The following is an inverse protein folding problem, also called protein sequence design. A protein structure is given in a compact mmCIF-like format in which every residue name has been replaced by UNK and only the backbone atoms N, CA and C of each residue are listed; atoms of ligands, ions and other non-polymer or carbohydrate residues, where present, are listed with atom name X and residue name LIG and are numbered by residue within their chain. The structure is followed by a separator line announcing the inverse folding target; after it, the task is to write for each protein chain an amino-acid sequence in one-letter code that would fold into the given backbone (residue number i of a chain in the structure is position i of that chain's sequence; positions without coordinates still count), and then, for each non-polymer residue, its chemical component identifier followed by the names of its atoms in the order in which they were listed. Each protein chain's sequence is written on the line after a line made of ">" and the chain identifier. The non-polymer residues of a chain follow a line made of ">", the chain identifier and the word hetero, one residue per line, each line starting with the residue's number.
data_IF_088085889313
#
_entry.id   IF_088085889313
#
_cell.length_a   1.000
_cell.length_b   1.000
_cell.length_c   1.000
_cell.angle_alpha   90.00
_cell.angle_beta   90.00
_cell.angle_gamma   90.00
#
_symmetry.space_group_name_H-M   'P 1'
#
loop_
_entity.id
_entity.type
_entity.pdbx_description
1 polymer ?
#
# COMPACT_ATOMS: atom_id res chain seq x y z
N UNK A 1 -8.01 23.84 -10.93
CA UNK A 1 -8.17 22.39 -9.80
C UNK A 1 -7.53 21.11 -11.41
N UNK A 2 -7.93 21.63 -12.96
CA UNK A 2 -7.43 20.73 -14.08
C UNK A 2 -6.24 20.04 -14.16
N UNK A 3 -5.59 21.16 -13.67
CA UNK A 3 -3.81 20.19 -13.15
C UNK A 3 -3.47 19.74 -12.37
N UNK A 4 -4.51 19.40 -10.86
CA UNK A 4 -4.41 18.45 -10.31
C UNK A 4 -5.50 17.65 -10.31
N UNK A 5 -6.65 17.72 -11.42
CA UNK A 5 -7.26 16.21 -11.50
C UNK A 5 -7.11 15.57 -12.81
N UNK A 6 -7.74 14.23 -12.55
CA UNK A 6 -7.77 13.19 -14.16
C UNK A 6 -8.60 14.07 -14.44
N UNK A 7 -9.72 14.35 -14.53
CA UNK A 7 -10.85 15.47 -14.70
C UNK A 7 -11.82 16.35 -13.88
N UNK A 8 -11.82 17.18 -14.30
CA UNK A 8 -12.49 17.95 -13.54
C UNK A 8 -13.56 18.58 -14.94
N UNK A 9 -15.09 19.40 -14.32
CA UNK A 9 -16.16 19.43 -14.83
C UNK A 9 -17.11 20.25 -14.35
N UNK A 10 -17.84 21.52 -14.47
CA UNK A 10 -18.87 22.42 -14.00
C UNK A 10 -20.31 21.69 -14.60
N UNK A 11 -20.80 20.88 -13.89
CA UNK A 11 -22.35 20.76 -14.56
C UNK A 11 -23.30 21.62 -15.05
N UNK A 12 -23.46 21.41 -16.25
CA UNK A 12 -24.32 23.18 -16.32
C UNK A 12 -25.79 22.26 -16.98
N UNK A 13 -25.67 20.93 -17.48
CA UNK A 13 -27.14 20.47 -18.31
C UNK A 13 -26.96 19.91 -16.74
N UNK A 14 -28.44 19.52 -16.31
CA UNK A 14 -29.00 18.58 -15.35
C UNK A 14 -28.54 17.27 -15.86
N UNK A 15 -29.37 17.07 -16.86
CA UNK A 15 -29.51 15.74 -17.79
C UNK A 15 -28.26 15.14 -17.72
N UNK A 16 -27.14 15.84 -17.81
CA UNK A 16 -25.75 15.14 -17.94
C UNK A 16 -25.15 14.51 -16.69
N UNK A 17 -25.97 15.05 -15.45
CA UNK A 17 -25.17 14.48 -14.15
C UNK A 17 -24.93 13.03 -13.53
N UNK A 18 -25.48 12.33 -14.76
CA UNK A 18 -25.36 10.62 -14.27
C UNK A 18 -24.16 10.07 -15.08
N UNK A 19 -24.12 10.90 -16.54
CA UNK A 19 -23.06 10.70 -16.99
C UNK A 19 -21.60 11.48 -16.92
N UNK A 20 -21.60 12.66 -15.89
CA UNK A 20 -20.26 12.73 -15.51
C UNK A 20 -20.06 12.35 -14.49
N UNK A 21 -20.42 11.75 -12.99
CA UNK A 21 -20.84 10.88 -12.27
C UNK A 21 -19.79 9.65 -12.43
N UNK A 22 -20.96 8.98 -13.91
CA UNK A 22 -20.34 7.53 -14.30
C UNK A 22 -18.84 8.00 -14.51
N UNK A 23 -18.31 8.35 -15.51
CA UNK A 23 -17.21 9.12 -16.10
C UNK A 23 -16.03 9.63 -15.26
N UNK A 24 -16.50 10.09 -14.26
CA UNK A 24 -15.45 10.46 -13.13
C UNK A 24 -15.25 9.24 -12.04
N UNK A 25 -16.17 8.36 -12.10
CA UNK A 25 -16.27 6.94 -11.50
C UNK A 25 -15.02 6.18 -12.09
N UNK A 26 -15.26 5.98 -13.19
CA UNK A 26 -14.53 5.52 -14.61
C UNK A 26 -12.67 5.67 -14.08
N UNK A 27 -13.12 6.95 -14.64
CA UNK A 27 -11.40 7.90 -14.64
C UNK A 27 -11.03 8.05 -13.74
N UNK A 28 -11.17 7.84 -12.22
CA UNK A 28 -10.80 7.90 -10.90
C UNK A 28 -10.40 6.38 -10.81
N UNK A 29 -10.42 5.28 -11.21
CA UNK A 29 -10.21 4.22 -11.38
C UNK A 29 -9.34 3.50 -12.40
N UNK A 30 -9.35 4.21 -13.04
CA UNK A 30 -8.63 3.51 -14.69
C UNK A 30 -7.25 4.37 -14.81
N UNK A 31 -6.38 3.35 -15.13
CA UNK A 31 -5.00 3.75 -15.14
C UNK A 31 -4.46 4.05 -13.93
N UNK A 32 -3.61 5.06 -14.30
CA UNK A 32 -3.13 5.28 -12.49
C UNK A 32 -3.69 6.06 -11.84
N UNK A 33 -4.32 5.42 -10.51
CA UNK A 33 -5.59 6.02 -9.97
C UNK A 33 -5.71 7.80 -9.63
N UNK A 34 -6.32 8.04 -9.56
CA UNK A 34 -6.25 10.15 -9.14
C UNK A 34 -7.44 10.85 -9.16
N UNK A 35 -7.50 11.92 -8.57
CA UNK A 35 -8.95 12.53 -8.73
C UNK A 35 -9.60 12.85 -9.32
N UNK A 36 -11.04 13.02 -9.46
CA UNK A 36 -12.06 13.67 -10.47
C UNK A 36 -12.53 14.87 -9.96
N UNK A 37 -12.71 16.07 -10.15
CA UNK A 37 -13.54 17.20 -9.62
C UNK A 37 -15.03 17.39 -10.32
N UNK A 38 -16.16 17.05 -9.97
CA UNK A 38 -17.06 17.76 -10.41
C UNK A 38 -17.72 19.01 -9.27
N UNK A 39 -17.81 20.06 -10.20
CA UNK A 39 -18.51 21.11 -9.53
C UNK A 39 -20.17 21.21 -10.24
N UNK A 40 -21.08 21.00 -8.76
CA UNK A 40 -22.34 20.73 -9.62
C UNK A 40 -23.03 22.55 -8.86
N UNK A 41 -23.59 23.38 -9.67
CA UNK A 41 -24.50 24.50 -8.75
C UNK A 41 -25.31 24.03 -8.25
N UNK A 42 -25.91 25.06 -7.28
CA UNK A 42 -26.79 24.81 -6.49
C UNK A 42 -27.95 24.84 -7.24
N UNK A 43 -28.60 25.48 -8.94
CA UNK A 43 -29.67 25.38 -9.47
C UNK A 43 -29.67 23.75 -9.95
N UNK A 44 -28.55 23.51 -10.26
CA UNK A 44 -28.54 22.20 -10.98
C UNK A 44 -29.00 21.20 -9.98
N UNK A 45 -28.32 21.23 -8.81
CA UNK A 45 -28.95 20.43 -7.37
C UNK A 45 -30.21 20.51 -7.80
N UNK A 46 -31.07 21.37 -7.64
CA UNK A 46 -32.26 21.60 -7.20
C UNK A 46 -33.12 21.16 -8.49
N UNK A 47 -32.96 20.74 -9.46
CA UNK A 47 -33.27 20.91 -10.75
C UNK A 47 -34.22 19.11 -10.75
N UNK A 48 -35.48 19.19 -10.95
CA UNK A 48 -36.51 17.95 -10.98
C UNK A 48 -35.95 17.32 -12.88
N UNK A 49 -35.45 16.12 -12.57
CA UNK A 49 -35.11 15.06 -13.89
C UNK A 49 -35.96 13.90 -13.77
N UNK A 50 -36.46 13.21 -14.60
CA UNK A 50 -37.35 12.15 -14.91
C UNK A 50 -35.94 11.40 -14.99
N UNK A 51 -35.72 9.74 -14.53
CA UNK A 51 -34.98 9.15 -14.89
C UNK A 51 -34.72 8.82 -16.57
N UNK A 52 -36.03 8.70 -16.87
CA UNK A 52 -35.68 8.23 -17.96
C UNK A 52 -35.41 9.29 -19.25
N UNK A 53 -34.71 10.51 -18.50
CA UNK A 53 -33.82 11.71 -19.24
C UNK A 53 -32.43 11.45 -18.93
N UNK A 54 -32.11 10.73 -17.92
CA UNK A 54 -31.08 10.79 -17.81
C UNK A 54 -30.24 9.57 -18.66
N UNK A 55 -28.68 10.34 -19.31
CA UNK A 55 -27.75 9.32 -19.92
C UNK A 55 -26.76 9.05 -19.24
N UNK A 56 -26.54 7.65 -19.41
CA UNK A 56 -25.46 7.05 -19.11
C UNK A 56 -24.10 7.24 -19.37
N UNK A 57 -22.93 7.06 -19.25
CA UNK A 57 -21.84 6.58 -19.75
C UNK A 57 -21.42 5.54 -20.01
N UNK A 58 -20.71 5.21 -21.25
CA UNK A 58 -20.11 3.96 -21.82
C UNK A 58 -18.72 4.39 -22.45
N UNK A 59 -17.81 3.49 -21.44
CA UNK A 59 -16.73 3.74 -21.63
C UNK A 59 -15.85 3.30 -22.65
N UNK A 60 -16.26 2.07 -23.40
CA UNK A 60 -16.32 1.53 -24.90
C UNK A 60 -16.71 3.00 -26.03
N UNK A 61 -17.54 3.39 -25.68
CA UNK A 61 -17.67 4.95 -26.81
C UNK A 61 -16.82 6.03 -26.61
N UNK A 62 -16.27 6.13 -24.85
CA UNK A 62 -15.51 7.02 -24.76
C UNK A 62 -14.33 6.95 -25.23
N UNK A 63 -13.60 5.35 -25.17
CA UNK A 63 -11.99 5.15 -26.06
C UNK A 63 -12.11 5.25 -27.81
N UNK A 64 -13.64 4.52 -28.04
CA UNK A 64 -12.91 5.07 -29.42
C UNK A 64 -13.31 6.50 -30.11
N UNK A 65 -14.14 7.63 -29.36
CA UNK A 65 -14.20 8.79 -29.80
C UNK A 65 -12.89 9.97 -29.47
N UNK A 66 -12.41 9.12 -28.43
CA UNK A 66 -10.75 10.01 -27.89
C UNK A 66 -9.47 9.19 -29.08
N UNK A 67 -10.06 8.19 -29.88
CA UNK A 67 -8.95 7.62 -29.97
C UNK A 67 -8.56 6.46 -29.73
N UNK A 68 -8.56 6.26 -28.21
CA UNK A 68 -7.53 5.31 -27.64
C UNK A 68 -7.78 3.78 -28.09
N UNK A 69 -6.53 3.56 -28.47
CA UNK A 69 -6.10 1.96 -28.68
C UNK A 69 -6.13 1.38 -27.66
N UNK A 70 -6.73 0.38 -26.94
CA UNK A 70 -7.00 -0.94 -26.18
C UNK A 70 -6.22 -1.95 -26.95
N UNK A 71 -4.62 -1.89 -26.55
CA UNK A 71 -3.88 -3.15 -27.63
C UNK A 71 -4.26 -4.76 -26.79
N UNK A 72 -4.85 -5.15 -27.58
CA UNK A 72 -5.33 -6.79 -27.82
C UNK A 72 -4.06 -7.48 -26.65
N UNK A 73 -4.53 -7.46 -25.33
CA UNK A 73 -3.87 -8.40 -24.66
C UNK A 73 -3.81 -10.15 -24.74
N UNK A 74 -2.99 -11.30 -25.21
CA UNK A 74 -3.24 -12.28 -25.73
C UNK A 74 -4.35 -12.74 -24.43
N UNK A 75 -5.19 -13.36 -24.44
CA UNK A 75 -6.13 -14.02 -23.91
C UNK A 75 -5.60 -14.88 -22.98
N UNK A 76 -4.92 -15.64 -23.35
CA UNK A 76 -3.81 -17.07 -22.45
C UNK A 76 -3.01 -16.31 -21.33
N UNK A 77 -2.60 -14.90 -21.80
CA UNK A 77 -1.58 -14.36 -20.62
C UNK A 77 -2.49 -14.31 -19.48
N UNK A 78 -3.67 -13.63 -19.50
CA UNK A 78 -4.65 -13.14 -18.50
C UNK A 78 -5.35 -14.27 -17.47
N UNK A 79 -4.72 -15.50 -18.51
CA UNK A 79 -5.82 -16.80 -17.56
C UNK A 79 -4.81 -17.30 -16.07
N UNK A 80 -3.23 -17.13 -16.50
CA UNK A 80 -2.15 -17.09 -15.40
C UNK A 80 -2.53 -16.34 -14.28
N UNK A 81 -3.07 -14.93 -14.45
CA UNK A 81 -3.38 -14.24 -13.37
C UNK A 81 -4.33 -14.07 -12.66
N UNK A 82 -5.39 -14.81 -13.08
CA UNK A 82 -6.48 -14.64 -12.01
C UNK A 82 -6.62 -15.75 -11.05
N UNK A 83 -6.07 -15.49 -10.10
CA UNK A 83 -6.91 -16.48 -8.83
C UNK A 83 -8.44 -16.51 -9.00
N UNK A 84 -8.72 -17.65 -8.82
CA UNK A 84 -10.33 -17.48 -8.82
C UNK A 84 -10.95 -16.90 -7.88
N UNK A 85 -11.73 -15.65 -7.97
CA UNK A 85 -12.41 -14.90 -7.20
C UNK A 85 -13.89 -15.26 -7.63
N UNK A 86 -14.18 -16.64 -6.66
CA UNK A 86 -15.68 -16.65 -6.97
C UNK A 86 -16.70 -15.45 -6.59
N UNK A 87 -17.33 -15.53 -7.87
CA UNK A 87 -18.24 -14.44 -7.81
C UNK A 87 -17.67 -12.91 -8.14
N UNK A 88 -17.48 -12.28 -9.10
CA UNK A 88 -17.26 -11.11 -9.66
C UNK A 88 -17.34 -10.98 -10.84
N UNK A 89 -18.37 -9.81 -11.06
CA UNK A 89 -18.62 -9.83 -12.02
C UNK A 89 -17.38 -9.42 -13.50
N UNK A 90 -17.92 -9.16 -14.41
CA UNK A 90 -17.30 -9.02 -15.85
C UNK A 90 -16.34 -7.53 -16.28
N UNK A 91 -16.78 -7.15 -15.16
CA UNK A 91 -15.95 -5.79 -15.00
C UNK A 91 -14.67 -5.62 -14.84
N UNK A 92 -14.45 -6.93 -14.19
CA UNK A 92 -12.95 -6.68 -13.33
C UNK A 92 -11.54 -7.39 -14.45
N UNK A 93 -12.13 -7.71 -15.80
CA UNK A 93 -11.55 -7.98 -17.04
C UNK A 93 -10.89 -6.66 -17.38
N UNK A 94 -11.50 -6.12 -17.59
CA UNK A 94 -11.71 -4.67 -18.21
C UNK A 94 -10.40 -3.52 -17.75
N UNK A 95 -10.53 -3.89 -16.21
CA UNK A 95 -9.68 -2.79 -15.38
C UNK A 95 -7.71 -2.95 -15.33
N UNK A 96 -7.76 -3.94 -16.20
CA UNK A 96 -6.32 -4.57 -16.57
C UNK A 96 -6.06 -3.81 -17.90
N UNK A 97 -6.63 -4.30 -19.19
CA UNK A 97 -6.46 -3.34 -20.25
C UNK A 97 -7.07 -1.79 -20.25
N UNK A 98 -7.71 -1.49 -19.59
CA UNK A 98 -7.77 -0.21 -19.46
C UNK A 98 -6.71 0.73 -18.93
N UNK A 99 -6.39 0.36 -17.81
CA UNK A 99 -4.98 0.95 -17.49
C UNK A 99 -4.00 0.61 -18.06
N UNK A 100 -3.93 -0.01 -18.92
CA UNK A 100 -2.37 0.00 -20.42
C UNK A 100 -2.89 1.24 -20.86
N UNK A 101 -4.01 1.60 -21.55
CA UNK A 101 -4.09 2.29 -22.85
C UNK A 101 -4.26 3.67 -21.91
N UNK A 102 -4.73 4.02 -21.13
CA UNK A 102 -4.65 5.22 -20.13
C UNK A 102 -3.06 5.60 -19.95
N UNK A 103 -2.55 4.71 -19.58
CA UNK A 103 -0.94 5.30 -19.51
C UNK A 103 0.15 5.42 -20.62
N UNK A 104 -0.89 5.23 -21.70
CA UNK A 104 0.20 5.66 -23.12
C UNK A 104 -0.64 6.96 -23.63
N UNK A 105 -1.56 7.31 -23.06
CA UNK A 105 -1.86 8.63 -23.56
C UNK A 105 -1.17 10.03 -22.68
N UNK A 106 -1.51 9.68 -21.56
CA UNK A 106 -0.62 10.86 -20.61
C UNK A 106 1.06 10.77 -20.39
N UNK A 107 2.01 10.17 -21.62
CA UNK A 107 3.12 10.31 -21.67
C UNK A 107 3.68 9.89 -20.74
N UNK A 108 3.58 9.09 -19.68
CA UNK A 108 3.96 8.24 -19.01
C UNK A 108 4.38 6.76 -19.50
N UNK A 109 5.85 7.02 -19.28
CA UNK A 109 6.66 5.76 -19.69
C UNK A 109 6.12 4.32 -19.21
N UNK A 110 5.72 3.89 -20.26
CA UNK A 110 5.57 2.04 -19.48
C UNK A 110 6.05 1.71 -19.17
N UNK A 111 6.01 1.00 -17.59
CA UNK A 111 7.02 0.25 -16.89
C UNK A 111 7.47 -0.72 -17.70
N UNK A 112 8.44 -1.07 -17.15
CA UNK A 112 9.46 -2.37 -17.77
C UNK A 112 8.63 -3.70 -17.12
N UNK A 113 8.83 -4.42 -17.69
CA UNK A 113 8.47 -6.09 -17.41
C UNK A 113 9.96 -6.64 -16.61
N UNK A 114 9.19 -7.22 -15.50
CA UNK A 114 10.12 -7.77 -14.89
C UNK A 114 9.96 -9.14 -14.44
N UNK A 115 10.60 -10.14 -15.18
CA UNK A 115 10.93 -11.38 -14.88
C UNK A 115 12.18 -12.05 -13.85
N UNK A 116 11.77 -13.14 -13.41
CA UNK A 116 12.89 -13.74 -12.19
C UNK A 116 14.38 -13.63 -12.75
N UNK A 117 14.33 -14.05 -14.01
CA UNK A 117 15.73 -14.10 -14.99
C UNK A 117 16.40 -12.54 -15.01
N UNK A 118 15.36 -11.15 -14.67
CA UNK A 118 15.95 -9.71 -14.69
C UNK A 118 17.23 -9.39 -14.24
N UNK A 119 17.84 -8.93 -14.53
CA UNK A 119 19.49 -8.69 -14.35
C UNK A 119 19.22 -8.00 -12.52
N UNK A 120 18.10 -7.14 -12.39
CA UNK A 120 17.42 -6.50 -11.06
C UNK A 120 17.05 -7.23 -10.12
N UNK A 121 16.26 -8.02 -10.03
CA UNK A 121 15.75 -9.32 -9.42
C UNK A 121 17.43 -9.84 -8.51
N UNK A 122 18.23 -10.68 -9.62
CA UNK A 122 19.16 -11.05 -9.07
C UNK A 122 20.29 -9.99 -7.85
N UNK A 123 19.81 -8.58 -8.90
CA UNK A 123 21.07 -8.07 -7.78
C UNK A 123 20.15 -7.31 -6.58
N UNK A 124 19.00 -7.41 -6.65
CA UNK A 124 18.14 -7.35 -5.23
C UNK A 124 18.25 -8.55 -4.06
N UNK A 125 18.39 -9.77 -4.87
CA UNK A 125 18.63 -11.03 -3.87
C UNK A 125 20.21 -10.83 -3.29
N UNK A 126 21.11 -10.43 -3.86
CA UNK A 126 22.47 -10.19 -3.86
C UNK A 126 22.71 -9.17 -2.65
N UNK A 127 21.75 -8.01 -2.93
CA UNK A 127 22.00 -7.20 -1.59
C UNK A 127 21.80 -7.24 -0.72
N UNK A 128 20.12 -7.95 -0.39
CA UNK A 128 19.37 -8.80 0.99
C UNK A 128 20.48 -9.76 1.42
N UNK A 129 21.79 -10.46 0.44
CA UNK A 129 22.09 -11.71 1.82
C UNK A 129 23.68 -11.03 1.83
N UNK A 130 24.20 -9.73 0.74
CA UNK A 130 25.49 -8.72 1.67
C UNK A 130 24.75 -7.84 2.86
N UNK A 131 23.70 -7.98 2.98
CA UNK A 131 22.82 -6.49 4.07
C UNK A 131 22.80 -7.43 5.36
N UNK A 132 23.09 -6.70 6.55
CA UNK A 132 23.23 -6.86 8.30
C UNK A 132 22.18 -6.67 8.94
N UNK A 133 21.35 -5.53 7.84
CA UNK A 133 19.96 -4.90 8.64
C UNK A 133 19.53 -4.18 7.19
N UNK A 134 18.44 -5.50 6.40
CA UNK A 134 17.74 -5.47 5.41
C UNK A 134 16.33 -4.68 6.12
N UNK A 135 15.54 -3.75 5.49
CA UNK A 135 14.23 -3.68 5.45
C UNK A 135 13.35 -3.78 4.19
N UNK A 136 12.27 -4.30 4.36
CA UNK A 136 11.18 -4.36 3.11
C UNK A 136 10.44 -2.97 3.53
N UNK A 137 10.20 -1.44 3.32
CA UNK A 137 9.36 -0.98 3.01
C UNK A 137 7.89 -1.03 2.24
N UNK A 138 7.10 -1.45 2.41
CA UNK A 138 5.81 -1.49 1.90
C UNK A 138 4.68 -0.12 1.51
N UNK A 139 4.39 0.32 1.05
CA UNK A 139 3.11 0.95 0.06
C UNK A 139 1.77 0.27 -0.39
N UNK A 140 1.26 1.71 -0.58
CA UNK A 140 -0.03 1.18 -1.14
C UNK A 140 -0.33 0.57 -2.50
N UNK A 141 1.17 0.83 -3.39
CA UNK A 141 1.13 0.07 -4.98
C UNK A 141 1.26 -1.28 -4.81
N UNK A 142 1.28 -1.78 -3.25
CA UNK A 142 1.17 -3.32 -3.68
C UNK A 142 -0.85 -3.72 -3.84
N UNK A 143 -0.99 -3.13 -3.35
CA UNK A 143 -2.80 -3.58 -3.19
C UNK A 143 -3.39 -2.87 -4.21
N UNK A 144 -3.28 -1.86 -4.80
CA UNK A 144 -3.70 -1.27 -6.01
C UNK A 144 -2.84 -2.57 -7.50
N UNK A 145 -1.67 -3.03 -7.46
CA UNK A 145 -1.61 -3.79 -8.08
C UNK A 145 -1.91 -4.98 -7.68
N UNK A 146 -3.45 -5.47 -7.04
CA UNK A 146 -3.33 -6.90 -6.11
C UNK A 146 -2.18 -7.86 -5.82
N UNK A 147 -1.16 -7.25 -5.51
CA UNK A 147 -0.58 -7.91 -5.06
C UNK A 147 -0.39 -8.49 -3.29
N UNK A 148 -1.20 -8.54 -2.83
CA UNK A 148 -1.26 -8.45 -1.48
C UNK A 148 -0.73 -9.68 -0.71
N UNK A 149 -1.08 -11.20 -1.54
CA UNK A 149 -0.85 -12.49 -1.62
C UNK A 149 0.49 -13.38 -1.69
N UNK A 150 0.96 -12.16 -2.92
CA UNK A 150 2.24 -12.82 -3.03
C UNK A 150 2.98 -11.86 -2.31
N UNK A 151 2.80 -10.72 -1.75
CA UNK A 151 3.41 -10.04 -0.98
C UNK A 151 3.94 -10.93 -0.20
N UNK A 152 2.66 -11.15 1.00
CA UNK A 152 3.16 -12.13 2.08
C UNK A 152 3.94 -13.05 2.35
N UNK A 153 3.68 -13.88 0.89
CA UNK A 153 5.02 -14.91 0.65
C UNK A 153 6.44 -14.75 0.23
N UNK A 154 6.66 -13.44 -0.56
CA UNK A 154 7.82 -13.05 -1.19
C UNK A 154 8.85 -12.37 1.11
N UNK A 155 7.81 -11.37 1.32
CA UNK A 155 7.80 -11.34 2.86
C UNK A 155 8.35 -12.04 3.59
N UNK A 156 7.71 -13.17 3.77
CA UNK A 156 8.04 -14.67 4.44
C UNK A 156 9.78 -15.18 3.54
N UNK A 157 9.45 -15.51 2.52
CA UNK A 157 10.78 -16.12 1.71
C UNK A 157 12.32 -15.61 2.03
N UNK A 158 11.87 -14.11 2.02
CA UNK A 158 12.72 -13.03 2.32
C UNK A 158 13.26 -12.81 3.80
N UNK A 159 12.58 -13.09 4.56
CA UNK A 159 12.65 -12.95 6.14
C UNK A 159 13.24 -11.81 6.74
N UNK A 160 12.77 -11.03 6.17
CA UNK A 160 13.35 -9.36 6.62
C UNK A 160 12.12 -8.35 6.88
N UNK A 161 12.52 -7.36 8.24
CA UNK A 161 11.92 -7.06 8.83
C UNK A 161 10.78 -5.80 7.92
N UNK A 162 9.49 -6.16 7.69
CA UNK A 162 8.33 -5.47 7.26
C UNK A 162 7.94 -3.78 7.47
N UNK A 163 8.47 -2.57 7.09
CA UNK A 163 7.71 -1.74 7.24
C UNK A 163 6.22 -1.14 6.49
N UNK A 164 5.67 -0.45 7.34
CA UNK A 164 4.39 -0.30 6.40
C UNK A 164 4.08 1.33 6.11
N UNK A 165 3.97 1.78 5.21
CA UNK A 165 3.66 3.25 4.51
C UNK A 165 2.52 3.16 4.88
N UNK A 166 1.94 4.83 5.13
CA UNK A 166 0.56 5.48 6.08
C UNK A 166 -0.53 4.67 5.02
N UNK A 167 -1.07 4.41 3.84
CA UNK A 167 -1.85 4.17 3.40
C UNK A 167 -1.58 2.39 2.66
N UNK A 168 -0.65 1.55 3.60
CA UNK A 168 -0.76 0.09 4.00
C UNK A 168 -0.43 -0.18 5.06
N UNK A 169 -0.91 0.47 6.28
CA UNK A 169 -0.88 -0.39 7.09
C UNK A 169 -1.21 -1.21 7.63
N UNK A 170 -2.42 -1.86 6.53
CA UNK A 170 -3.66 -3.23 6.66
C UNK A 170 -2.91 -4.31 6.04
N UNK A 171 -1.61 -4.01 4.76
CA UNK A 171 -1.23 -4.72 4.17
C UNK A 171 -0.26 -5.91 4.99
N UNK A 172 -0.38 -6.06 6.25
CA UNK A 172 0.31 -7.02 7.22
C UNK A 172 -0.22 -6.88 8.59
N UNK A 173 -0.74 -8.22 8.88
CA UNK A 173 -1.52 -7.84 10.20
C UNK A 173 -0.81 -7.53 11.68
N UNK A 174 -1.13 -6.78 12.30
CA UNK A 174 -0.27 -6.47 13.77
C UNK A 174 0.40 -7.23 14.08
N UNK A 175 -0.11 -8.42 14.31
CA UNK A 175 0.58 -9.80 15.03
C UNK A 175 1.80 -10.10 14.49
N UNK A 176 1.86 -10.26 13.43
CA UNK A 176 2.49 -10.74 12.08
C UNK A 176 4.55 -10.53 12.45
N UNK A 177 5.30 -11.29 12.70
CA UNK A 177 6.15 -11.81 13.30
C UNK A 177 7.61 -10.82 12.41
N UNK A 178 7.02 -9.89 11.55
CA UNK A 178 7.93 -9.69 10.26
C UNK A 178 7.89 -8.25 10.97
N UNK A 179 6.81 -7.41 10.95
CA UNK A 179 6.16 -6.21 11.04
C UNK A 179 7.04 -5.56 12.10
N UNK A 180 7.40 -4.38 11.77
CA UNK A 180 8.65 -3.70 12.53
C UNK A 180 8.90 -2.12 12.79
N UNK A 181 6.62 -2.04 12.02
CA UNK A 181 6.51 -0.74 12.59
C UNK A 181 6.25 0.41 11.31
N UNK A 182 5.42 1.34 11.63
CA UNK A 182 4.68 3.23 10.20
C UNK A 182 6.06 3.59 10.56
N UNK A 183 6.88 4.09 9.69
CA UNK A 183 7.67 5.19 10.01
C UNK A 183 7.28 6.11 9.55
N UNK A 184 7.74 7.95 9.66
CA UNK A 184 7.37 8.30 9.10
C UNK A 184 7.30 9.70 10.16
N UNK A 185 6.75 11.02 9.65
CA UNK A 185 6.80 12.13 10.92
C UNK A 185 5.53 11.68 11.93
N UNK A 186 4.48 10.96 12.13
CA UNK A 186 3.45 10.92 12.29
C UNK A 186 3.15 8.95 12.71
N UNK A 187 4.38 8.81 11.97
CA UNK A 187 4.68 6.90 12.69
C UNK A 187 4.98 6.48 14.16
N UNK A 188 5.36 5.34 14.59
CA UNK A 188 5.76 4.79 15.56
C UNK A 188 7.44 5.33 15.71
N UNK A 189 7.80 4.97 16.90
CA UNK A 189 9.33 4.70 17.13
C UNK A 189 10.12 3.65 16.37
N UNK A 190 9.21 2.30 16.42
CA UNK A 190 9.73 1.38 15.69
C UNK A 190 9.83 0.87 14.42
N UNK A 191 9.36 1.47 13.74
CA UNK A 191 9.22 1.78 12.37
C UNK A 191 10.53 2.60 12.08
N UNK A 192 10.49 3.92 12.59
CA UNK A 192 11.63 5.22 12.26
C UNK A 192 12.95 4.41 12.92
N UNK A 193 13.32 3.38 13.55
CA UNK A 193 14.28 3.11 14.03
C UNK A 193 14.85 1.92 13.16
N UNK A 194 13.69 1.14 12.80
CA UNK A 194 14.12 0.15 11.41
C UNK A 194 14.29 0.69 10.54
N UNK A 195 14.16 2.09 9.63
CA UNK A 195 14.41 2.48 8.72
C UNK A 195 16.20 3.26 9.05
N UNK A 196 16.05 3.84 9.97
CA UNK A 196 17.38 4.89 9.99
C UNK A 196 18.57 4.13 10.67
N UNK A 197 18.28 3.14 11.04
CA UNK A 197 19.34 1.65 11.37
C UNK A 197 19.88 0.78 9.88
N UNK A 198 18.52 0.64 9.10
CA UNK A 198 18.75 -0.15 7.77
C UNK A 198 20.42 0.22 7.04
N UNK A 199 21.10 -0.78 6.90
CA UNK A 199 21.71 -0.72 5.69
C UNK A 199 21.54 -1.51 4.24
N UNK A 200 20.57 -1.39 3.97
CA UNK A 200 19.36 -2.09 2.81
C UNK A 200 17.91 -1.73 2.99
N UNK A 201 17.57 -0.88 2.30
CA UNK A 201 16.17 -0.69 1.80
C UNK A 201 15.14 -1.49 0.31
N UNK A 202 14.76 -2.34 0.46
CA UNK A 202 13.86 -3.06 -0.57
C UNK A 202 12.24 -1.90 -0.53
N UNK A 203 12.28 -0.46 -1.06
CA UNK A 203 10.36 0.12 -1.12
C UNK A 203 10.14 -0.64 -2.46
N UNK A 204 8.55 -0.96 -2.45
CA UNK A 204 7.58 -1.13 -3.11
C UNK A 204 6.42 -0.49 -3.01
N UNK A 205 5.71 0.48 -4.02
CA UNK A 205 4.75 1.13 -3.98
C UNK A 205 4.52 1.69 -3.42
N UNK A 206 5.46 2.31 -2.25
CA UNK A 206 5.48 3.72 -1.34
C UNK A 206 5.48 4.70 -1.48
N UNK A 207 5.75 5.35 -2.81
CA UNK A 207 6.08 6.79 -3.45
C UNK A 207 7.05 7.62 -2.57
N UNK A 208 7.34 6.92 -0.87
CA UNK A 208 8.54 7.62 -0.11
C UNK A 208 7.88 9.27 -0.12
N UNK A 209 6.89 9.27 0.00
CA UNK A 209 6.49 11.09 0.06
C UNK A 209 7.20 11.67 1.15
N UNK A 210 7.26 13.16 1.52
CA UNK A 210 7.22 13.55 2.72
C UNK A 210 6.90 13.50 4.04
N UNK A 211 5.43 12.33 3.91
CA UNK A 211 4.86 12.33 5.15
C UNK A 211 6.26 10.97 6.11
N UNK A 212 6.27 10.10 5.00
CA UNK A 212 7.28 8.95 5.72
C UNK A 212 8.35 9.15 5.09
N UNK A 213 9.38 10.02 4.40
CA UNK A 213 10.74 10.93 5.03
C UNK A 213 10.83 11.89 5.54
N UNK A 214 9.97 12.73 5.91
CA UNK A 214 10.04 13.77 6.92
C UNK A 214 10.82 14.85 6.00
N UNK A 215 10.74 15.97 6.49
CA UNK A 215 11.04 17.20 6.05
C UNK A 215 12.84 17.59 5.91
N UNK A 216 13.27 16.43 6.82
CA UNK A 216 14.82 16.80 6.28
C UNK A 216 14.87 15.53 6.21
N UNK A 217 14.62 14.92 4.65
CA UNK A 217 14.99 14.12 3.48
C UNK A 217 16.25 13.87 3.58
N UNK A 218 17.10 14.75 3.46
CA UNK A 218 18.34 14.27 3.12
C UNK A 218 19.08 13.21 4.38
N UNK A 219 18.36 13.07 5.28
CA UNK A 219 18.70 12.28 6.83
C UNK A 219 17.95 10.84 6.88
N UNK A 220 16.86 10.83 5.73
CA UNK A 220 16.05 9.31 5.97
C UNK A 220 17.25 8.64 5.44
N UNK A 221 17.23 7.30 5.52
CA UNK A 221 18.15 5.48 5.68
C UNK A 221 19.68 5.73 5.50
N UNK A 222 20.07 7.15 5.78
CA UNK A 222 21.51 7.37 5.35
C UNK A 222 22.50 6.33 4.91
N UNK A 223 22.50 5.60 5.61
CA UNK A 223 22.98 4.29 5.26
C UNK A 223 22.93 3.34 4.63
N UNK A 224 21.57 3.43 4.20
CA UNK A 224 21.13 2.33 3.47
C UNK A 224 21.24 2.71 2.16
N UNK A 225 21.92 1.34 1.65
CA UNK A 225 21.76 1.02 -0.32
C UNK A 225 20.01 1.11 0.14
N UNK A 226 19.52 1.98 -1.34
CA UNK A 226 17.99 2.19 -1.44
C UNK A 226 17.45 1.28 -3.20
N UNK A 227 16.83 0.67 -3.01
CA UNK A 227 15.91 -0.14 -4.31
C UNK A 227 14.94 0.26 -3.93
N UNK A 228 14.02 0.69 -5.11
CA UNK A 228 12.86 1.44 -4.92
C UNK A 228 11.87 1.05 -6.07
N UNK A 229 10.95 0.95 -6.20
CA UNK A 229 9.66 0.09 -7.32
C UNK A 229 8.97 0.88 -7.40
N UNK A 230 8.47 1.95 -8.31
CA UNK A 230 7.12 2.72 -8.28
C UNK A 230 6.79 2.52 -10.11
N UNK A 231 5.73 2.85 -10.08
CA UNK A 231 4.54 1.93 -11.20
C UNK A 231 5.12 3.72 -12.50
N UNK A 232 5.32 4.83 -11.57
CA UNK A 232 5.96 5.96 -11.95
C UNK A 232 7.36 6.71 -12.13
N UNK A 233 7.76 6.40 -13.52
CA UNK A 233 9.31 7.07 -13.08
C UNK A 233 9.54 8.18 -12.79
N UNK A 234 8.82 9.39 -12.64
CA UNK A 234 8.81 10.46 -12.03
C UNK A 234 9.35 10.32 -10.79
N UNK A 235 8.45 9.17 -9.72
CA UNK A 235 8.70 9.15 -8.22
C UNK A 235 10.03 8.80 -8.32
N UNK A 236 10.89 7.43 -9.07
CA UNK A 236 12.01 7.30 -9.02
C UNK A 236 13.15 8.30 -9.41
N UNK A 237 12.89 9.24 -9.36
CA UNK A 237 13.82 10.62 -9.99
C UNK A 237 13.54 11.39 -9.58
N UNK A 238 12.60 11.70 -8.52
CA UNK A 238 12.55 12.90 -7.11
C UNK A 238 13.62 13.49 -6.52
N UNK A 239 14.42 14.45 -6.68
CA UNK A 239 15.34 14.41 -5.78
C UNK A 239 15.74 14.60 -4.01
N UNK A 240 13.87 14.47 -3.25
CA UNK A 240 13.91 14.33 -2.14
C UNK A 240 14.38 12.57 -1.24
N UNK A 241 14.54 11.67 -2.26
CA UNK A 241 14.89 10.27 -1.99
C UNK A 241 16.29 10.03 -2.80
N UNK A 242 17.41 9.43 -2.03
CA UNK A 242 18.35 8.81 -2.91
C UNK A 242 17.79 7.39 -3.09
N UNK A 243 17.90 7.22 -4.76
CA UNK A 243 17.32 5.54 -4.98
C UNK A 243 19.13 5.17 -5.82
N UNK A 244 19.21 4.21 -5.07
CA UNK A 244 20.80 3.39 -5.99
C UNK A 244 20.03 2.52 -7.12
N UNK A 245 19.21 2.10 -6.71
CA UNK A 245 18.13 1.22 -7.88
C UNK A 245 17.16 1.48 -7.94
N UNK A 246 16.54 2.11 -8.99
CA UNK A 246 15.55 2.95 -9.27
C UNK A 246 15.13 1.25 -10.15
N UNK A 247 13.61 0.73 -10.04
CA UNK A 247 12.74 -0.15 -10.67
C UNK A 247 11.53 0.53 -11.25
N UNK A 248 11.57 0.92 -12.56
CA UNK A 248 10.24 1.09 -12.99
C UNK A 248 9.24 0.00 -13.91
N UNK A 249 8.63 -0.88 -12.64
CA UNK A 249 8.04 -1.79 -13.07
C UNK A 249 6.34 -1.77 -11.99
N UNK A 250 5.68 -2.68 -12.63
CA UNK A 250 4.48 -2.91 -11.62
C UNK A 250 4.78 -3.53 -10.29
N UNK A 251 4.29 -2.95 -9.06
CA UNK A 251 4.25 -3.93 -7.83
C UNK A 251 4.02 -5.46 -8.11
N UNK A 252 3.19 -6.08 -8.88
CA UNK A 252 2.80 -7.47 -8.75
C UNK A 252 4.29 -7.71 -9.85
N UNK A 253 4.47 -7.21 -11.14
CA UNK A 253 5.27 -8.19 -11.61
C UNK A 253 6.92 -8.02 -10.77
N UNK A 254 7.15 -7.36 -10.20
CA UNK A 254 8.32 -7.51 -9.61
C UNK A 254 8.47 -8.71 -8.13
N UNK A 255 6.76 -8.40 -7.62
CA UNK A 255 7.06 -9.08 -6.50
C UNK A 255 7.32 -10.87 -6.78
N UNK A 256 6.34 -11.00 -8.37
CA UNK A 256 6.27 -12.63 -8.73
C UNK A 256 7.60 -12.68 -9.12
N UNK A 257 7.97 -11.80 -9.82
CA UNK A 257 9.57 -12.35 -10.15
C UNK A 257 10.85 -12.56 -9.08
N UNK A 258 10.42 -11.91 -7.98
CA UNK A 258 11.03 -12.32 -6.84
C UNK A 258 10.48 -13.70 -5.85
N UNK A 259 9.16 -13.77 -5.91
CA UNK A 259 8.60 -15.19 -5.71
C UNK A 259 9.49 -16.81 -6.58
N UNK A 260 9.13 -16.10 -7.24
CA UNK A 260 9.91 -17.23 -8.71
C UNK A 260 11.38 -17.27 -8.50
N UNK A 261 11.90 -16.13 -8.20
CA UNK A 261 13.41 -16.53 -8.48
C UNK A 261 13.64 -17.56 -6.79
N UNK A 262 13.25 -16.83 -5.56
CA UNK A 262 13.45 -17.71 -4.50
C UNK A 262 12.81 -18.80 -4.29
N UNK A 263 11.88 -19.51 -5.15
CA UNK A 263 11.77 -21.12 -5.47
C UNK A 263 12.53 -21.51 -6.26
N UNK A 264 13.08 -20.95 -7.10
CA UNK A 264 13.78 -21.44 -7.95
C UNK A 264 15.31 -21.88 -7.21
N UNK A 265 15.88 -20.98 -6.17
CA UNK A 265 16.78 -21.07 -5.01
C UNK A 265 16.43 -21.93 -3.95
N UNK A 266 14.99 -22.56 -4.02
CA UNK A 266 14.39 -23.44 -2.35
C UNK A 266 14.25 -22.72 -1.81
N UNK A 267 13.66 -21.09 -1.72
CA UNK A 267 13.31 -20.46 -0.58
C UNK A 267 11.97 -20.94 -0.06
N UNK A 268 11.87 -21.60 0.99
CA UNK A 268 10.63 -21.56 1.15
C UNK A 268 9.80 -20.87 2.00
N UNK A 269 10.07 -20.05 2.92
CA UNK A 269 9.93 -19.20 4.17
C UNK A 269 9.75 -20.13 5.28
N UNK A 270 9.19 -19.53 5.98
CA UNK A 270 8.49 -20.29 7.80
C UNK A 270 7.16 -20.70 7.48
N UNK A 271 6.79 -20.47 6.70
CA UNK A 271 4.92 -20.15 6.41
C UNK A 271 3.89 -18.99 7.47
N UNK A 272 3.80 -18.34 7.35
CA UNK A 272 2.98 -17.33 8.03
C UNK A 272 2.00 -17.72 9.34
N UNK A 273 2.36 -18.56 10.23
CA UNK A 273 1.84 -19.28 11.13
C UNK A 273 2.64 -18.94 12.25
N UNK A 274 3.93 -18.07 12.35
CA UNK A 274 4.24 -17.56 13.91
C UNK A 274 4.15 -16.09 14.34
N UNK A 275 3.29 -16.32 15.37
CA UNK A 275 3.35 -14.80 15.92
C UNK A 275 4.62 -14.56 16.26
N UNK A 276 4.81 -13.17 16.55
CA UNK A 276 5.89 -12.46 17.24
C UNK A 276 6.46 -12.91 18.09
N UNK A 277 5.35 -13.68 19.61
CA UNK A 277 5.82 -14.41 20.89
C UNK A 277 6.95 -15.23 20.58
N UNK A 278 6.65 -16.21 19.09
CA UNK A 278 7.05 -17.20 18.94
C UNK A 278 9.08 -16.71 18.41
N UNK A 279 8.59 -15.78 17.92
CA UNK A 279 9.54 -15.55 16.83
C UNK A 279 10.93 -14.83 18.11
N UNK A 280 10.40 -14.53 19.44
CA UNK A 280 11.35 -14.18 20.51
C UNK A 280 11.88 -14.98 21.46
N UNK A 281 11.41 -16.03 21.05
CA UNK A 281 11.58 -17.57 21.49
C UNK A 281 12.35 -18.36 21.13
N UNK A 282 13.66 -17.83 19.64
CA UNK A 282 14.75 -18.04 19.41
C UNK A 282 14.87 -19.47 18.68
N UNK A 283 14.22 -20.37 18.39
CA UNK A 283 14.56 -21.48 17.65
C UNK A 283 14.43 -21.70 16.34
N UNK A 284 14.02 -20.44 15.36
CA UNK A 284 13.18 -20.50 14.05
C UNK A 284 14.19 -20.24 12.65
N UNK A 285 15.11 -18.96 13.53
CA UNK A 285 16.13 -18.43 12.44
C UNK A 285 16.96 -19.42 12.58
N UNK A 286 17.64 -19.23 10.82
CA UNK A 286 18.62 -19.79 10.69
C UNK A 286 18.77 -21.58 9.90
N UNK A 287 17.63 -21.74 9.97
CA UNK A 287 17.53 -23.20 9.37
C UNK A 287 17.70 -22.90 7.91
N UNK A 288 17.99 -22.11 7.47
CA UNK A 288 17.99 -21.82 6.15
C UNK A 288 16.31 -21.71 5.33
N UNK A 289 15.42 -21.68 5.87
CA UNK A 289 13.83 -21.63 5.56
C UNK A 289 13.85 -19.91 4.20
N UNK A 290 14.45 -18.85 4.93
CA UNK A 290 14.35 -17.46 4.43
C UNK A 290 15.24 -17.34 3.91
N UNK A 291 15.58 -16.48 2.83
CA UNK A 291 16.49 -15.77 2.00
C UNK A 291 17.63 -14.50 3.32
N UNK A 292 17.28 -14.54 4.15
CA UNK A 292 18.10 -13.76 5.30
C UNK A 292 17.71 -14.35 6.87
N UNK A 293 18.81 -14.49 7.17
CA UNK A 293 19.21 -15.48 8.27
C UNK A 293 18.73 -14.49 10.00
N UNK A 294 18.24 -13.46 9.85
CA UNK A 294 17.91 -12.65 11.05
C UNK A 294 19.69 -12.16 10.91
N UNK A 295 20.32 -12.38 10.60
CA UNK A 295 22.03 -11.19 10.73
C UNK A 295 22.24 -11.46 12.09
N UNK A 296 24.05 -10.46 12.43
CA UNK A 296 24.62 -10.12 13.47
C UNK A 296 23.76 -8.58 14.40
N UNK A 297 23.27 -9.09 15.43
CA UNK A 297 22.67 -8.21 16.39
C UNK A 297 23.47 -7.75 17.33
N UNK A 298 22.98 -6.27 17.58
CA UNK A 298 23.76 -5.98 18.70
C UNK A 298 23.24 -6.41 20.32
N UNK A 299 24.00 -6.51 21.42
CA UNK A 299 23.67 -6.81 22.68
C UNK A 299 22.80 -8.00 22.60
N UNK A 300 23.17 -9.40 21.97
CA UNK A 300 22.70 -10.81 21.65
C UNK A 300 21.36 -10.76 21.07
N UNK A 301 20.84 -9.86 20.28
CA UNK A 301 19.86 -9.81 19.26
C UNK A 301 20.53 -9.76 17.62
N UNK A 302 19.71 -10.44 17.14
CA UNK A 302 19.73 -10.40 15.49
C UNK A 302 18.89 -9.17 15.32
N UNK A 303 19.24 -8.90 13.81
CA UNK A 303 18.15 -7.75 13.38
C UNK A 303 16.72 -8.11 13.54
N UNK A 304 16.31 -9.21 13.15
CA UNK A 304 15.23 -9.36 13.62
C UNK A 304 14.29 -9.19 14.55
N UNK A 305 15.03 -9.79 16.01
CA UNK A 305 14.85 -9.98 17.14
C UNK A 305 14.91 -8.48 18.01
N UNK A 306 15.43 -7.55 17.23
CA UNK A 306 15.63 -6.18 17.58
C UNK A 306 14.77 -5.22 17.39
N UNK A 307 14.00 -5.41 15.27
CA UNK A 307 12.98 -4.71 15.45
C UNK A 307 11.63 -5.32 16.48
N UNK A 308 11.78 -6.25 16.27
CA UNK A 308 10.39 -7.10 17.31
C UNK A 308 10.72 -6.60 18.88
N UNK A 309 11.69 -6.21 19.52
CA UNK A 309 11.84 -5.48 20.32
C UNK A 309 11.81 -4.26 20.74
N UNK A 310 11.78 -3.43 19.57
CA UNK A 310 11.39 -1.83 19.16
C UNK A 310 10.24 -2.00 19.42
N UNK A 311 9.21 -3.05 19.15
CA UNK A 311 7.78 -3.20 18.30
C UNK A 311 7.20 -3.28 19.62
N UNK A 312 7.35 -3.49 20.51
CA UNK A 312 6.84 -4.09 22.22
C UNK A 312 7.91 -3.19 23.34
N UNK A 313 8.90 -2.73 23.12
CA UNK A 313 9.43 -1.60 23.99
C UNK A 313 8.90 -0.33 23.85
N UNK A 314 8.44 0.28 22.56
CA UNK A 314 8.43 1.59 22.13
C UNK A 314 7.23 1.81 21.36
N UNK A 315 6.12 0.59 21.72
CA UNK A 315 4.71 0.96 21.50
C UNK A 315 4.06 2.19 21.50
N UNK A 316 3.63 2.80 20.84
CA UNK A 316 2.93 4.33 21.15
C UNK A 316 1.72 3.71 22.20
N UNK A 317 0.96 2.47 22.30
CA UNK A 317 0.20 2.20 23.52
C UNK A 317 0.87 1.85 25.10
N UNK A 318 0.53 2.58 25.73
CA UNK A 318 0.90 2.16 26.86
C UNK A 318 -0.05 1.68 28.44
N UNK A 319 0.42 0.77 29.06
CA UNK A 319 -0.89 0.44 30.21
C UNK A 319 -1.42 1.37 30.52
N UNK A 320 -0.76 2.21 31.53
CA UNK A 320 -1.38 3.36 31.83
C UNK A 320 -2.74 4.22 30.85
N UNK A 321 -2.81 4.30 29.97
CA UNK A 321 -3.89 4.47 29.53
C UNK A 321 -5.71 3.90 29.65
N UNK A 322 -4.97 2.68 30.10
CA UNK A 322 -6.53 2.03 30.47
C UNK A 322 -6.70 2.44 31.80
N UNK A 323 -5.74 3.08 32.98
CA UNK A 323 -6.12 3.70 34.36
C UNK A 323 -6.86 5.07 34.16
N UNK A 324 -8.10 4.68 34.01
CA UNK A 324 -8.73 6.50 34.27
C UNK A 324 -10.16 5.50 35.39
N UNK A 325 -10.71 6.86 36.18
CA UNK A 325 -11.63 6.49 37.01
C UNK A 325 -12.84 6.47 35.85
N UNK A 326 -14.23 5.70 36.58
CA UNK A 326 -15.12 6.10 35.96
C UNK A 326 -15.70 7.36 35.59
N UNK A 327 -15.48 8.57 35.89
CA UNK A 327 -15.99 9.30 36.01
C UNK A 327 -15.06 10.53 34.69
N UNK A 328 -13.64 9.73 34.39
CA UNK A 328 -12.93 10.88 33.44
C UNK A 328 -13.45 10.43 32.44
N UNK A 329 -12.62 11.19 30.95
CA UNK A 329 -13.08 10.28 29.65
C UNK A 329 -11.86 9.93 29.36
N UNK A 330 -11.99 8.75 28.44
CA UNK A 330 -11.62 7.84 27.92
C UNK A 330 -10.49 7.91 27.53
N UNK A 331 -9.06 7.39 27.30
CA UNK A 331 -7.73 7.93 26.77
C UNK A 331 -7.87 7.73 25.27
N UNK A 332 -7.79 8.33 23.92
CA UNK A 332 -8.18 7.82 22.81
C UNK A 332 -7.09 6.45 22.29
N UNK A 333 -6.20 6.37 22.69
CA UNK A 333 -5.16 5.47 22.70
C UNK A 333 -5.95 3.88 22.94
N UNK A 334 -6.21 4.05 24.17
CA UNK A 334 -6.96 2.87 24.98
C UNK A 334 -8.02 2.55 24.17
N UNK A 335 -8.95 3.79 23.57
CA UNK A 335 -10.38 3.16 22.85
C UNK A 335 -10.04 2.58 21.88
N UNK A 336 -9.14 2.92 20.69
CA UNK A 336 -8.70 2.78 19.29
C UNK A 336 -8.42 1.57 19.46
N UNK A 337 -7.52 0.70 20.43
CA UNK A 337 -6.72 -0.12 20.85
C UNK A 337 -8.07 -1.39 21.26
N UNK A 338 -8.91 -1.58 21.83
CA UNK A 338 -9.68 -1.64 22.63
C UNK A 338 -10.58 -1.84 21.12
N UNK A 339 -11.27 -0.45 20.50
CA UNK A 339 -12.53 -1.32 19.07
C UNK A 339 -11.56 -2.30 18.45
N UNK A 340 -10.01 -2.07 18.10
CA UNK A 340 -9.83 -2.88 17.32
C UNK A 340 -9.34 -4.41 17.73
N UNK A 341 -9.38 -4.37 18.85
CA UNK A 341 -9.05 -5.81 19.76
C UNK A 341 -10.85 -6.43 19.49
N UNK A 342 -12.01 -5.68 19.36
CA UNK A 342 -13.04 -6.03 19.32
C UNK A 342 -14.28 -6.22 18.27
N UNK A 343 -13.20 -5.04 16.72
CA UNK A 343 -13.71 -6.24 16.02
C UNK A 343 -13.27 -7.37 15.13
N UNK A 344 -14.18 -7.72 14.20
CA UNK A 344 -13.99 -8.95 13.73
C UNK A 344 -12.97 -9.10 12.83
N UNK A 345 -12.40 -10.18 12.06
CA UNK A 345 -11.77 -10.26 10.96
C UNK A 345 -12.45 -9.81 9.59
N UNK A 346 -11.67 -9.24 8.79
CA UNK A 346 -12.16 -9.19 7.44
C UNK A 346 -13.42 -7.78 7.57
N UNK A 347 -13.28 -7.22 8.68
CA UNK A 347 -13.41 -6.03 9.07
C UNK A 347 -13.01 -4.87 8.15
N UNK A 348 -13.85 -3.98 7.23
CA UNK A 348 -13.27 -2.44 6.83
C UNK A 348 -13.31 -1.41 7.53
N UNK A 349 -12.61 -0.68 8.31
CA UNK A 349 -13.11 0.37 9.15
C UNK A 349 -12.00 1.50 8.47
N UNK A 350 -12.92 2.75 8.37
CA UNK A 350 -12.72 3.88 7.51
C UNK A 350 -12.85 4.94 8.49
N UNK A 351 -11.46 5.44 8.61
CA UNK A 351 -10.92 6.65 9.87
C UNK A 351 -11.22 7.67 8.74
N UNK A 352 -11.65 9.09 9.59
CA UNK A 352 -11.38 10.75 9.20
C UNK A 352 -10.25 11.00 9.44
N UNK A 353 -10.08 12.84 9.27
CA UNK A 353 -9.02 13.28 9.99
C UNK A 353 -8.54 13.64 11.58
N UNK A 354 -7.68 13.89 12.03
CA UNK A 354 -7.62 14.38 13.75
C UNK A 354 -6.74 13.34 14.43
N UNK A 355 -7.53 12.87 15.29
CA UNK A 355 -7.44 11.51 16.09
C UNK A 355 -7.15 10.35 15.91
N UNK A 356 -8.55 9.97 14.69
CA UNK A 356 -8.82 9.35 14.65
C UNK A 356 -7.89 8.73 13.52
N UNK A 357 -7.55 9.30 12.82
CA UNK A 357 -6.25 8.85 11.39
C UNK A 357 -4.92 8.56 12.46
N UNK A 358 -5.01 9.47 13.20
CA UNK A 358 -3.23 9.81 13.55
C UNK A 358 -3.13 8.60 14.91
N UNK A 359 -4.06 8.33 15.71
CA UNK A 359 -3.92 7.66 16.90
C UNK A 359 -3.93 5.88 16.17
N UNK A 360 -5.41 6.15 15.42
CA UNK A 360 -5.87 4.65 14.94
C UNK A 360 -4.37 4.35 13.85
N UNK A 361 -3.73 4.97 13.28
CA UNK A 361 -2.62 4.29 12.71
C UNK A 361 -1.74 3.76 13.44
N UNK A 362 -1.59 4.63 14.56
CA UNK A 362 -0.66 3.80 15.48
C UNK A 362 -0.54 2.73 16.20
N UNK A 363 -1.74 2.48 16.68
CA UNK A 363 -2.70 1.45 17.82
C UNK A 363 -3.45 0.64 17.26
N UNK A 364 -4.12 1.15 16.23
CA UNK A 364 -5.01 -0.16 15.22
C UNK A 364 -4.59 -1.20 15.18
N UNK A 365 -5.38 -2.40 15.72
CA UNK A 365 -4.52 -3.99 15.88
C UNK A 365 -5.51 -4.45 14.34
N UNK A 366 -4.50 -3.92 13.07
CA UNK A 366 -4.95 -4.74 12.08
C UNK A 366 -4.72 -6.17 11.90
N UNK A 367 -6.02 -6.93 12.03
CA UNK A 367 -6.69 -8.19 11.94
C UNK A 367 -6.00 -9.06 10.59
N UNK A 368 -5.95 -9.86 10.62
CA UNK A 368 -6.15 -10.97 8.98
C UNK A 368 -7.35 -10.89 8.01
N UNK A 369 -6.77 -10.04 6.97
CA UNK A 369 -8.49 -9.96 6.50
C UNK A 369 -8.61 -8.62 6.06
N UNK A 370 -8.17 -7.94 7.30
CA UNK A 370 -9.26 -6.32 7.86
C UNK A 370 -8.59 -5.38 6.97
N UNK A 371 -9.50 -4.05 6.75
CA UNK A 371 -8.96 -3.20 6.22
C UNK A 371 -8.65 -1.73 7.04
N UNK A 372 -7.71 -1.23 7.27
CA UNK A 372 -7.57 0.32 7.69
C UNK A 372 -7.81 1.10 6.73
N UNK A 373 -8.59 1.92 6.23
CA UNK A 373 -8.77 3.50 5.18
C UNK A 373 -8.63 4.69 5.66
N UNK A 374 -7.56 5.43 5.03
CA UNK A 374 -7.52 6.80 5.99
C UNK A 374 -7.49 7.45 4.30
N UNK A 375 -7.88 8.81 4.81
CA UNK A 375 -7.19 9.99 4.00
C UNK A 375 -5.72 10.80 4.28
N UNK A 376 -4.88 10.50 4.73
CA UNK A 376 -3.98 11.14 6.02
C UNK A 376 -3.39 12.04 4.94
N UNK A 377 -3.05 11.98 3.62
CA UNK A 377 -2.19 12.95 2.92
C UNK A 377 -2.56 14.77 2.75
N UNK A 378 -3.62 14.43 2.16
CA UNK A 378 -4.72 15.77 2.55
C UNK A 378 -5.21 16.09 3.39
N UNK A 379 -5.64 15.39 4.27
CA UNK A 379 -6.53 15.06 5.49
C UNK A 379 -7.70 15.66 5.17
N UNK A 380 -8.34 15.30 4.39
CA UNK A 380 -9.66 15.99 3.99
C UNK A 380 -11.18 15.63 5.26
N UNK A 381 -11.40 16.87 6.24
CA UNK A 381 -12.46 16.47 6.91
C UNK A 381 -13.91 16.17 6.06
N UNK A 382 -14.61 15.56 6.80
CA UNK A 382 -15.92 14.99 5.99
C UNK A 382 -15.68 14.16 5.36
N UNK A 383 -14.59 13.22 4.80
CA UNK A 383 -14.16 11.99 4.20
C UNK A 383 -14.95 10.78 4.60
N UNK A 384 -14.50 10.13 5.85
CA UNK A 384 -14.70 9.38 6.73
C UNK A 384 -15.86 9.03 6.46
N UNK A 385 -17.29 9.49 6.55
CA UNK A 385 -18.40 8.81 6.09
C UNK A 385 -18.81 8.77 4.41
N UNK A 386 -18.29 9.56 3.40
CA UNK A 386 -18.50 9.19 2.19
C UNK A 386 -17.35 7.71 1.88
N UNK A 387 -16.78 7.81 2.14
CA UNK A 387 -15.71 6.77 2.07
C UNK A 387 -16.10 5.28 3.08
N UNK A 388 -16.96 5.69 3.85
CA UNK A 388 -17.54 4.06 4.56
C UNK A 388 -18.57 3.76 3.68
N UNK A 389 -19.50 4.51 3.62
CA UNK A 389 -20.69 4.43 2.12
C UNK A 389 -20.18 3.31 0.89
N UNK A 390 -18.49 4.25 0.56
CA UNK A 390 -18.10 3.76 -0.58
C UNK A 390 -17.42 2.25 -0.14
N UNK A 391 -17.19 1.94 0.65
CA UNK A 391 -16.37 0.73 1.46
C UNK A 391 -17.35 -0.48 1.41
N UNK A 392 -18.85 -0.17 1.62
CA UNK A 392 -19.91 -1.04 1.95
C UNK A 392 -20.66 -1.82 0.38
#
# INVERSE_FOLDING_TARGET
>A
IDCMTKYSKMVLDPKSIRYEVEKCIWLCQTGRPGPCWLDIPVDIQGTYIEDSELVGFDPEEYLRENEIELDKIDEEEEAEHLVPRDEFSNSDLNDGILNIAFRKQHHQSQPGHVDKDSPVVSEIIKHIKAAKRPVFYTGNGIRIAGAENIFLRVADKLGIPVVVGWNAIDIIPHEHPLKAGQPGGRGDRPGNFAVQNADFILSIGSRLSIRQVGYNFKTWAREAFTVVCDIDEEELKKPSVHVDIPVHADAYELLKALDDKLDEMGIKGHGIKYDRTELLKQEHYGDGSSLFDGGEGKNGRNWLEQCAYWMEKYSPYRAEYADHGDDEPANVYEFMKVLSESLNEEQITVVGNGSACVVGAQVFRVKDGSRFVSQDAIAAMGYDLPAAIGAC
#
